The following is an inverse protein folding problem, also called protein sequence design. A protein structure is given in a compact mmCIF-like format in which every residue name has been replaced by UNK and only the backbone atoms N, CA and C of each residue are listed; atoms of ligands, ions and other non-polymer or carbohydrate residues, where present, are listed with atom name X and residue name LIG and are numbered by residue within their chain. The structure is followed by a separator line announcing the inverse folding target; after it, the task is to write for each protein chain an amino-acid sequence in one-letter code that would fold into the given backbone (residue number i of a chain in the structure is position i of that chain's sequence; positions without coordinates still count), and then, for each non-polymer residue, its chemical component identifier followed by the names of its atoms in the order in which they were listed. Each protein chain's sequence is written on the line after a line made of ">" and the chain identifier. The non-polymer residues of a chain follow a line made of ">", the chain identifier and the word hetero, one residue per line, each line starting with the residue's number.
data_IF_445682687222
#
_entry.id   IF_445682687222
#
_cell.length_a   1.000
_cell.length_b   1.000
_cell.length_c   1.000
_cell.angle_alpha   90.00
_cell.angle_beta   90.00
_cell.angle_gamma   90.00
#
_symmetry.space_group_name_H-M   'P 1'
#
loop_
_entity.id
_entity.type
_entity.pdbx_description
1 polymer ?
#
# COMPACT_ATOMS: atom_id res chain seq x y z
N UNK A 1 19.14 -66.78 -6.69
CA UNK A 1 18.21 -65.42 -6.97
C UNK A 1 18.09 -64.37 -5.86
N UNK A 2 19.10 -63.29 -6.04
CA UNK A 2 19.00 -62.52 -4.90
C UNK A 2 17.69 -61.20 -5.88
N UNK A 3 16.87 -60.76 -4.64
CA UNK A 3 15.88 -60.69 -5.30
C UNK A 3 16.94 -58.29 -4.23
N UNK A 4 16.71 -57.27 -5.58
CA UNK A 4 16.76 -56.31 -5.29
C UNK A 4 16.05 -55.50 -5.00
N UNK A 5 15.41 -54.92 -3.84
CA UNK A 5 14.60 -53.95 -3.25
C UNK A 5 15.30 -53.10 -3.45
N UNK A 6 14.87 -51.84 -5.04
CA UNK A 6 15.27 -50.71 -4.78
C UNK A 6 13.82 -49.67 -3.89
N UNK A 7 14.38 -49.67 -2.45
CA UNK A 7 13.72 -48.59 -2.27
C UNK A 7 13.70 -47.23 -2.76
N UNK A 8 12.51 -46.80 -3.87
CA UNK A 8 12.20 -45.41 -4.27
C UNK A 8 11.85 -44.60 -3.06
N UNK A 9 12.66 -44.25 -2.53
CA UNK A 9 12.88 -42.83 -1.10
C UNK A 9 11.76 -41.43 -2.05
N UNK A 10 10.82 -41.77 -2.59
CA UNK A 10 9.63 -40.06 -2.53
C UNK A 10 10.25 -39.05 -1.30
N UNK A 11 11.21 -38.49 -1.95
CA UNK A 11 11.24 -36.81 -0.93
C UNK A 11 10.06 -36.06 -1.86
N UNK A 12 9.26 -35.46 -0.03
CA UNK A 12 8.05 -34.75 -0.42
C UNK A 12 8.36 -33.21 -1.01
N UNK A 13 8.72 -33.15 -2.24
CA UNK A 13 9.27 -31.44 -2.47
C UNK A 13 7.89 -30.73 -2.09
N UNK A 14 8.19 -30.38 -0.44
CA UNK A 14 7.28 -28.83 0.44
C UNK A 14 7.83 -28.16 -0.13
N UNK A 15 6.95 -27.82 -1.22
CA UNK A 15 7.08 -26.35 -1.89
C UNK A 15 6.39 -25.24 -0.59
N UNK A 16 7.44 -24.77 -0.46
CA UNK A 16 7.24 -23.74 1.18
C UNK A 16 6.71 -22.14 -0.09
N UNK A 17 5.07 -22.56 -0.37
CA UNK A 17 4.84 -21.15 -1.19
C UNK A 17 4.94 -20.07 -0.17
N UNK A 18 5.76 -19.43 -0.07
CA UNK A 18 6.11 -18.00 1.02
C UNK A 18 5.19 -16.50 -0.01
N UNK A 19 3.71 -17.28 -0.32
CA UNK A 19 2.84 -16.22 -0.69
C UNK A 19 2.30 -15.59 0.35
N UNK A 20 2.64 -14.31 0.93
CA UNK A 20 1.94 -13.22 1.46
C UNK A 20 1.86 -12.51 0.72
N UNK A 21 1.98 -12.33 -1.04
CA UNK A 21 1.68 -11.65 -1.68
C UNK A 21 0.10 -11.52 -1.73
N UNK A 22 -0.38 -10.12 -1.93
CA UNK A 22 -2.18 -9.92 -2.45
C UNK A 22 -2.13 -8.56 -2.80
N UNK A 23 -3.49 -8.13 -3.24
CA UNK A 23 -4.19 -7.19 -3.51
C UNK A 23 -5.75 -6.84 -2.49
N UNK A 24 -5.84 -5.83 -2.58
CA UNK A 24 -7.28 -5.74 -1.99
C UNK A 24 -7.28 -4.81 -3.01
N UNK A 25 -9.09 -4.79 -3.63
CA UNK A 25 -9.66 -3.97 -3.97
C UNK A 25 -10.43 -2.31 -3.27
N UNK A 26 -9.64 -1.69 -3.94
CA UNK A 26 -10.69 -0.23 -2.57
C UNK A 26 -11.55 0.27 -3.38
N UNK A 27 -12.27 -0.21 -4.49
CA UNK A 27 -13.37 0.42 -5.45
C UNK A 27 -12.48 1.54 -6.59
N UNK A 28 -13.90 1.71 -7.55
CA UNK A 28 -12.86 3.27 -8.33
C UNK A 28 -11.21 2.05 -9.36
N UNK A 29 -10.99 1.62 -9.58
CA UNK A 29 -9.71 0.97 -9.66
C UNK A 29 -8.80 0.94 -8.80
N UNK A 30 -9.23 1.69 -7.54
CA UNK A 30 -7.62 1.62 -6.52
C UNK A 30 -7.64 0.34 -6.21
N UNK A 31 -6.02 0.13 -5.43
CA UNK A 31 -6.26 -1.36 -4.76
C UNK A 31 -5.25 -0.85 -4.28
N UNK A 32 -4.79 -1.76 -3.07
CA UNK A 32 -3.99 -1.91 -1.80
C UNK A 32 -3.12 -3.02 -2.80
N UNK A 33 -1.69 -2.70 -2.46
CA UNK A 33 -0.88 -3.96 -2.92
C UNK A 33 0.11 -4.39 -2.06
N UNK A 34 0.22 -5.69 -1.39
CA UNK A 34 1.13 -6.12 -0.75
C UNK A 34 2.31 -7.01 -1.07
N UNK A 35 3.40 -6.82 -1.46
CA UNK A 35 4.68 -7.92 -1.97
C UNK A 35 5.16 -8.25 -0.68
N UNK A 36 5.29 -7.91 0.31
CA UNK A 36 5.49 -8.82 1.35
C UNK A 36 6.68 -7.31 1.53
N UNK A 37 7.18 -7.39 2.92
CA UNK A 37 8.46 -6.53 3.73
C UNK A 37 7.66 -4.94 3.64
N UNK A 38 8.28 -4.01 3.11
CA UNK A 38 8.16 -2.94 2.86
C UNK A 38 7.11 -2.47 1.55
N UNK A 39 6.95 -3.48 0.49
CA UNK A 39 6.04 -3.10 -0.56
C UNK A 39 4.87 -3.52 -0.58
N UNK A 40 4.31 -2.50 0.01
CA UNK A 40 3.18 -1.94 0.33
C UNK A 40 2.83 -0.24 0.17
N UNK A 41 1.56 -0.51 -1.01
CA UNK A 41 1.44 0.65 -1.46
C UNK A 41 -0.01 0.89 -2.16
N UNK A 42 -0.75 1.81 -2.46
CA UNK A 42 -1.83 1.91 -3.10
C UNK A 42 -1.98 2.47 -4.50
N UNK A 43 -2.51 1.39 -5.69
CA UNK A 43 -2.14 2.17 -6.65
C UNK A 43 -3.50 2.19 -7.50
N UNK A 44 -3.35 2.55 -8.91
CA UNK A 44 -4.50 2.29 -9.75
C UNK A 44 -4.68 2.20 -10.95
N UNK A 45 -5.15 1.23 -11.35
CA UNK A 45 -5.76 0.51 -12.58
C UNK A 45 -5.92 1.58 -13.87
N UNK A 46 -6.94 2.72 -13.34
CA UNK A 46 -7.58 3.05 -14.23
C UNK A 46 -6.72 4.80 -15.08
N UNK A 47 -5.65 5.13 -13.49
CA UNK A 47 -5.39 6.27 -14.21
C UNK A 47 -3.82 6.51 -13.55
N UNK A 48 -2.80 7.27 -13.83
CA UNK A 48 -1.66 7.00 -13.85
C UNK A 48 -1.56 8.78 -12.67
N UNK A 49 -0.29 8.94 -11.76
CA UNK A 49 -0.11 9.88 -11.05
C UNK A 49 -0.94 9.95 -9.65
N UNK A 50 -2.04 8.87 -9.04
CA UNK A 50 -2.36 8.76 -8.12
C UNK A 50 -1.94 7.63 -7.32
N UNK A 51 -1.03 7.21 -7.14
CA UNK A 51 -0.22 5.84 -6.36
C UNK A 51 0.04 6.76 -5.36
N UNK A 52 -0.47 6.22 -4.12
CA UNK A 52 0.41 6.35 -2.42
C UNK A 52 1.37 5.27 -2.65
N UNK A 53 2.93 5.95 -2.87
CA UNK A 53 4.12 5.12 -2.55
C UNK A 53 4.51 4.17 -1.61
N UNK A 54 5.11 3.21 -1.29
CA UNK A 54 5.29 2.36 -0.26
C UNK A 54 6.09 3.10 0.68
N UNK A 55 6.25 2.87 1.90
CA UNK A 55 5.71 1.53 2.24
C UNK A 55 3.75 1.89 3.30
N UNK A 56 2.95 1.98 3.15
CA UNK A 56 2.14 2.15 3.80
C UNK A 56 2.06 1.11 5.21
N UNK A 57 1.85 2.06 5.84
CA UNK A 57 1.56 1.47 7.47
C UNK A 57 0.21 0.91 7.95
N UNK A 58 -0.95 2.14 7.45
CA UNK A 58 -2.25 1.61 7.11
C UNK A 58 -2.83 2.15 6.68
N UNK A 59 -4.23 1.92 5.98
CA UNK A 59 -5.06 2.64 5.25
C UNK A 59 -6.57 2.79 5.90
N UNK A 60 -7.38 3.36 5.27
CA UNK A 60 -9.00 3.16 5.33
C UNK A 60 -9.68 3.66 4.76
N UNK A 61 -10.73 2.72 4.06
CA UNK A 61 -11.50 3.38 2.60
C UNK A 61 -12.99 3.48 2.76
N UNK A 62 -13.69 4.18 1.94
CA UNK A 62 -15.18 3.88 2.00
C UNK A 62 -15.69 4.33 0.50
N UNK A 63 -16.51 4.29 0.23
CA UNK A 63 -16.86 4.63 -1.13
C UNK A 63 -16.86 5.84 -1.79
N UNK A 64 -16.24 6.93 -1.41
CA UNK A 64 -15.38 8.16 -1.70
C UNK A 64 -14.23 8.47 -1.97
N UNK A 65 -13.68 7.95 -0.69
CA UNK A 65 -12.26 8.27 0.19
C UNK A 65 -11.34 7.11 0.12
N UNK A 66 -9.95 7.23 0.60
CA UNK A 66 -9.05 6.25 0.61
C UNK A 66 -8.32 7.49 1.70
N UNK A 67 -8.19 7.02 2.55
CA UNK A 67 -6.91 7.65 3.56
C UNK A 67 -5.95 6.74 4.45
N UNK A 68 -4.42 7.10 4.35
CA UNK A 68 -2.92 6.36 4.59
C UNK A 68 -2.12 7.07 5.23
N UNK A 69 -1.66 6.63 5.67
CA UNK A 69 -0.39 6.56 6.66
C UNK A 69 0.95 5.68 5.99
N UNK A 70 1.77 6.55 6.00
CA UNK A 70 3.30 5.84 5.10
C UNK A 70 4.17 6.36 5.59
N UNK A 71 4.90 5.23 5.82
CA UNK A 71 6.59 5.52 5.75
C UNK A 71 7.23 5.56 4.48
N UNK A 72 7.63 6.58 4.35
CA UNK A 72 8.46 6.46 2.74
C UNK A 72 9.43 5.52 2.76
N UNK A 73 9.60 4.66 1.38
CA UNK A 73 10.71 3.84 1.41
C UNK A 73 11.97 4.71 0.17
N UNK A 74 13.03 4.57 0.92
CA UNK A 74 13.42 5.31 0.06
C UNK A 74 15.19 4.63 -0.54
N UNK A 75 15.49 4.74 -1.60
CA UNK A 75 15.02 5.85 -2.42
C UNK A 75 13.47 5.16 -2.95
N UNK A 76 12.78 6.32 -3.64
CA UNK A 76 11.89 5.86 -4.17
C UNK A 76 11.63 5.20 -5.60
N UNK A 77 10.68 4.12 -5.36
CA UNK A 77 10.73 2.95 -6.51
C UNK A 77 10.68 3.49 -7.82
N UNK A 78 11.31 3.69 -8.96
CA UNK A 78 11.15 4.03 -10.05
C UNK A 78 9.43 3.88 -10.86
N UNK A 79 8.98 2.71 -10.28
CA UNK A 79 7.75 2.43 -10.75
C UNK A 79 6.35 3.62 -10.72
N UNK A 80 6.20 4.59 -9.64
CA UNK A 80 5.38 5.37 -9.72
C UNK A 80 5.79 6.28 -10.46
N UNK A 81 4.72 7.19 -10.75
CA UNK A 81 4.35 8.14 -12.04
C UNK A 81 4.86 9.46 -11.37
N UNK A 82 5.12 9.84 -10.33
CA UNK A 82 5.49 11.31 -9.39
C UNK A 82 6.60 10.76 -8.50
N UNK A 83 7.35 11.87 -8.21
CA UNK A 83 8.69 11.61 -7.63
C UNK A 83 7.79 12.52 -6.56
N UNK A 84 8.06 12.34 -4.76
CA UNK A 84 7.41 13.27 -4.04
C UNK A 84 8.82 13.66 -3.69
N UNK A 85 8.91 14.61 -2.97
CA UNK A 85 10.11 15.00 -1.79
C UNK A 85 9.19 15.20 -0.29
N UNK A 86 10.04 14.52 0.68
CA UNK A 86 9.96 14.02 1.94
C UNK A 86 10.55 15.28 2.86
N UNK A 87 10.29 15.80 3.98
CA UNK A 87 10.84 16.44 4.68
C UNK A 87 11.20 15.61 5.74
N UNK A 88 12.81 14.39 5.66
CA UNK A 88 12.63 13.92 6.47
C UNK A 88 13.24 14.00 7.73
N UNK A 89 13.74 15.38 8.08
CA UNK A 89 14.09 15.77 8.83
C UNK A 89 13.40 16.43 10.19
N UNK A 90 11.83 16.66 9.40
CA UNK A 90 11.02 16.64 10.39
C UNK A 90 10.01 15.45 10.45
N UNK A 91 9.76 14.50 10.06
CA UNK A 91 8.75 13.39 10.13
C UNK A 91 9.33 12.38 8.95
N UNK A 92 9.43 11.03 9.20
CA UNK A 92 9.23 10.05 8.70
C UNK A 92 8.44 9.60 8.94
N UNK A 93 6.85 10.05 9.31
CA UNK A 93 5.83 9.50 8.79
C UNK A 93 4.96 10.39 8.20
N UNK A 94 3.99 10.14 7.16
CA UNK A 94 3.39 10.96 6.44
C UNK A 94 1.57 10.72 6.30
N UNK A 95 0.88 10.89 5.88
CA UNK A 95 -0.52 11.20 5.57
C UNK A 95 -0.95 10.85 4.16
N UNK A 96 -2.09 10.46 3.60
CA UNK A 96 -2.46 10.82 2.34
C UNK A 96 -3.69 10.96 2.56
N UNK A 97 -4.33 11.43 1.45
CA UNK A 97 -6.12 11.62 1.37
C UNK A 97 -6.57 11.84 -0.12
N UNK A 98 -7.15 10.65 -0.92
CA UNK A 98 -7.66 10.47 -1.99
C UNK A 98 -9.14 10.35 -1.98
N UNK A 99 -9.38 11.38 -2.67
CA UNK A 99 -11.07 11.27 -3.52
C UNK A 99 -10.85 10.30 -4.67
N UNK A 100 -11.67 8.97 -4.29
CA UNK A 100 -11.44 8.31 -5.50
C UNK A 100 -12.04 8.74 -6.67
N UNK A 101 -13.52 9.04 -6.83
CA UNK A 101 -14.22 9.57 -8.29
C UNK A 101 -13.58 10.37 -9.09
N UNK A 102 -12.92 11.62 -8.15
CA UNK A 102 -12.51 12.80 -8.69
C UNK A 102 -11.04 12.58 -9.11
N UNK A 103 -10.46 11.37 -9.01
CA UNK A 103 -9.18 11.19 -8.55
C UNK A 103 -7.99 12.49 -8.55
N UNK A 104 -8.19 12.59 -7.77
CA UNK A 104 -7.61 13.89 -7.07
C UNK A 104 -7.06 13.43 -5.46
N UNK A 105 -5.41 13.34 -5.56
CA UNK A 105 -4.55 13.26 -4.18
C UNK A 105 -3.83 13.98 -3.19
N UNK A 106 -4.09 14.24 -2.27
CA UNK A 106 -3.16 15.05 -1.26
C UNK A 106 -2.46 14.10 -0.39
N UNK A 107 -1.74 14.80 -0.43
CA UNK A 107 0.23 14.36 0.07
C UNK A 107 1.27 14.05 -0.61
N UNK A 108 2.68 13.97 -0.01
CA UNK A 108 2.58 13.95 1.20
C UNK A 108 2.26 14.85 2.37
N UNK A 109 1.67 14.67 3.46
CA UNK A 109 1.39 15.51 4.49
C UNK A 109 1.63 15.11 5.94
N UNK A 110 2.36 15.74 6.75
CA UNK A 110 2.44 15.65 7.98
C UNK A 110 0.89 15.78 8.54
N UNK A 111 1.20 15.64 9.93
CA UNK A 111 0.08 15.80 10.91
C UNK A 111 -1.25 16.69 11.04
N UNK A 112 -0.37 17.51 11.45
CA UNK A 112 -1.23 19.04 11.35
C UNK A 112 -1.92 19.14 9.87
N UNK A 113 -1.09 19.10 8.86
CA UNK A 113 -1.87 19.38 7.33
C UNK A 113 -3.14 18.14 7.28
N UNK A 114 -2.64 17.00 7.61
CA UNK A 114 -3.65 15.97 7.19
C UNK A 114 -5.00 16.19 8.42
N UNK A 115 -4.68 16.52 9.20
CA UNK A 115 -5.64 17.03 10.28
C UNK A 115 -6.31 18.14 9.99
N UNK A 116 -5.82 19.36 9.17
CA UNK A 116 -6.42 20.80 8.73
C UNK A 116 -7.66 20.25 7.59
N UNK A 117 -6.90 19.28 6.72
CA UNK A 117 -7.43 18.86 5.46
C UNK A 117 -8.43 17.91 5.97
N UNK A 118 -8.65 16.90 7.06
CA UNK A 118 -9.70 16.39 7.27
C UNK A 118 -10.65 17.63 7.62
N UNK A 119 -10.48 18.50 8.39
CA UNK A 119 -11.48 19.46 8.93
C UNK A 119 -12.12 20.44 8.04
N UNK A 120 -11.24 20.75 6.78
CA UNK A 120 -11.61 21.69 5.94
C UNK A 120 -12.23 20.73 4.85
N UNK A 121 -12.55 19.53 4.80
CA UNK A 121 -13.35 18.57 3.82
C UNK A 121 -14.27 17.96 4.85
N UNK A 122 -14.48 18.28 5.73
CA UNK A 122 -15.41 17.80 6.07
C UNK A 122 -15.54 16.41 6.48
N UNK A 123 -14.44 15.55 6.65
CA UNK A 123 -14.33 14.15 6.49
C UNK A 123 -14.84 13.77 7.81
N UNK A 124 -15.83 12.98 8.08
CA UNK A 124 -16.03 12.11 9.35
C UNK A 124 -15.15 11.54 10.63
N UNK A 125 -15.61 12.07 11.53
CA UNK A 125 -14.78 12.34 12.42
C UNK A 125 -14.54 10.31 12.80
N UNK A 126 -15.56 9.80 12.55
CA UNK A 126 -15.54 8.04 12.84
C UNK A 126 -15.05 7.24 11.50
N UNK A 127 -14.08 8.24 10.81
CA UNK A 127 -13.54 7.77 9.37
C UNK A 127 -12.21 8.08 9.94
N UNK A 128 -11.19 7.04 10.41
CA UNK A 128 -10.01 6.97 11.00
C UNK A 128 -9.16 6.01 10.23
N UNK A 129 -8.30 6.17 10.38
CA UNK A 129 -7.22 5.11 10.52
C UNK A 129 -6.90 4.02 11.29
N UNK A 130 -6.62 2.87 10.89
CA UNK A 130 -6.84 2.08 12.44
C UNK A 130 -5.40 1.87 13.09
#
# INVERSE_FOLDING_TARGET
>A
MRLFYLFLISVPYTTLSCTSDYTKDLGDGYFYRNEGGKIKDILCEKKEGVEVPAEILSYNYNNDLIIAKQKPKLPQDAMYSKNYLYNINQTNTYYWILYKKENVLFGPLDSLEYEGLRSKFKIPSNFQLP
#
